data_IF_513010007074
#
_entry.id   IF_513010007074
#
_cell.length_a   1.000
_cell.length_b   1.000
_cell.length_c   1.000
_cell.angle_alpha   90.00
_cell.angle_beta   90.00
_cell.angle_gamma   90.00
#
_symmetry.space_group_name_H-M   'P 1'
#
loop_
_entity.id
_entity.type
_entity.pdbx_description
1 polymer ?
#
# COMPACT_ATOMS: atom_id res chain seq x y z
N UNK A 1 -0.20 -59.17 20.23
CA UNK A 1 -1.60 -57.72 19.18
C UNK A 1 -0.51 -56.66 19.19
N UNK A 2 0.52 -56.19 18.76
CA UNK A 2 1.07 -55.63 17.38
C UNK A 2 0.37 -55.29 16.31
N UNK A 3 0.40 -53.94 15.91
CA UNK A 3 0.35 -53.05 15.13
C UNK A 3 -0.19 -51.81 14.87
N UNK A 4 0.38 -51.41 14.21
CA UNK A 4 0.45 -49.77 13.97
C UNK A 4 0.36 -48.43 14.64
N UNK A 5 1.47 -48.50 14.48
CA UNK A 5 2.26 -46.49 14.81
C UNK A 5 2.48 -46.61 13.79
N UNK A 6 2.84 -46.08 12.58
CA UNK A 6 3.68 -45.35 11.29
C UNK A 6 2.71 -44.67 10.20
N UNK A 7 2.45 -43.40 10.60
CA UNK A 7 2.35 -42.43 9.51
C UNK A 7 2.05 -41.32 10.01
N UNK A 8 3.26 -40.53 10.54
CA UNK A 8 3.72 -39.37 10.62
C UNK A 8 3.96 -38.56 9.30
N UNK A 9 2.85 -38.36 8.47
CA UNK A 9 3.76 -38.07 7.42
C UNK A 9 4.23 -36.70 6.65
N UNK A 10 5.66 -36.86 6.62
CA UNK A 10 6.25 -35.46 5.75
C UNK A 10 5.65 -34.47 5.48
N UNK A 11 5.89 -33.68 6.17
CA UNK A 11 4.67 -31.83 5.76
C UNK A 11 5.27 -31.73 4.38
N UNK A 12 4.65 -31.79 3.35
CA UNK A 12 4.95 -31.19 2.15
C UNK A 12 5.23 -29.72 2.51
N UNK A 13 6.67 -29.27 2.50
CA UNK A 13 6.78 -27.94 2.51
C UNK A 13 5.89 -27.40 0.83
N UNK A 14 4.93 -26.77 1.41
CA UNK A 14 4.54 -26.19 0.21
C UNK A 14 5.01 -24.75 -0.80
N UNK A 15 5.58 -25.62 -1.62
CA UNK A 15 5.96 -24.40 -2.68
C UNK A 15 5.26 -23.34 -3.27
N UNK A 16 4.68 -22.28 -2.36
CA UNK A 16 4.05 -21.14 -3.12
C UNK A 16 5.09 -20.41 -3.98
N UNK A 17 5.36 -20.53 -4.60
CA UNK A 17 6.02 -20.15 -5.88
C UNK A 17 4.71 -19.85 -6.64
N UNK A 18 3.91 -18.91 -6.63
CA UNK A 18 3.51 -18.57 -7.59
C UNK A 18 3.88 -17.65 -8.79
N UNK A 19 4.25 -18.59 -9.92
CA UNK A 19 4.34 -18.31 -10.99
C UNK A 19 3.74 -17.26 -11.36
N UNK A 20 3.82 -16.64 -11.29
CA UNK A 20 2.87 -14.84 -11.86
C UNK A 20 3.16 -15.11 -13.55
N UNK A 21 2.18 -16.36 -13.79
CA UNK A 21 2.09 -16.34 -15.04
C UNK A 21 1.83 -14.79 -15.74
N UNK A 22 2.50 -14.34 -16.44
CA UNK A 22 2.21 -13.02 -17.82
C UNK A 22 1.15 -13.27 -18.39
N UNK A 23 -0.18 -13.28 -17.50
CA UNK A 23 -1.58 -13.32 -17.80
C UNK A 23 -1.28 -11.97 -18.86
N UNK A 24 -1.38 -11.92 -20.22
CA UNK A 24 -1.73 -11.12 -20.96
C UNK A 24 -2.97 -11.09 -20.65
N UNK A 25 -3.42 -10.06 -19.52
CA UNK A 25 -4.97 -9.29 -19.76
C UNK A 25 -4.88 -9.06 -20.98
N UNK A 26 -4.94 -9.60 -22.32
CA UNK A 26 -6.19 -8.80 -23.48
C UNK A 26 -7.71 -8.72 -23.02
N UNK A 27 -7.46 -7.75 -22.50
CA UNK A 27 -8.94 -7.46 -22.56
C UNK A 27 -8.91 -5.90 -23.02
N UNK A 28 -8.91 -5.10 -24.37
CA UNK A 28 -8.97 -4.07 -25.26
C UNK A 28 -10.04 -3.67 -24.19
N UNK A 29 -10.32 -3.33 -22.80
CA UNK A 29 -11.12 -2.39 -22.37
C UNK A 29 -10.86 -0.99 -22.87
N UNK A 30 -11.57 -0.44 -23.30
CA UNK A 30 -11.49 0.88 -23.72
C UNK A 30 -10.97 1.74 -22.63
N UNK A 31 -9.54 2.09 -22.32
CA UNK A 31 -8.98 2.57 -21.31
C UNK A 31 -8.65 4.26 -22.09
N UNK A 32 -9.50 4.95 -21.09
CA UNK A 32 -9.55 6.54 -21.03
C UNK A 32 -8.13 6.89 -20.79
N UNK A 33 -7.73 8.09 -21.94
CA UNK A 33 -6.61 9.27 -21.72
C UNK A 33 -6.26 9.27 -19.87
N UNK A 34 -5.43 9.26 -19.43
CA UNK A 34 -4.91 9.62 -17.87
C UNK A 34 -5.80 11.42 -17.93
N UNK A 35 -6.19 11.59 -17.34
CA UNK A 35 -6.56 13.26 -17.48
C UNK A 35 -6.04 13.45 -15.91
N UNK A 36 -5.39 14.88 -15.76
CA UNK A 36 -5.30 15.19 -14.43
C UNK A 36 -5.54 16.10 -14.64
N UNK A 37 -6.99 16.18 -13.60
CA UNK A 37 -7.98 17.16 -13.01
C UNK A 37 -7.73 17.68 -12.01
N UNK A 38 -8.26 18.54 -11.50
CA UNK A 38 -8.28 18.65 -9.60
C UNK A 38 -9.06 17.83 -8.77
N UNK A 39 -8.56 17.40 -7.78
CA UNK A 39 -9.32 17.08 -6.77
C UNK A 39 -9.83 17.87 -5.21
N UNK A 40 -10.68 17.57 -4.97
CA UNK A 40 -11.22 18.57 -3.77
C UNK A 40 -10.11 18.76 -2.81
N UNK A 41 -9.80 17.58 -2.54
CA UNK A 41 -8.95 17.37 -1.16
C UNK A 41 -7.41 17.93 -1.53
N UNK A 42 -7.24 18.11 -2.22
CA UNK A 42 -5.99 18.75 -2.99
C UNK A 42 -6.03 19.88 -2.85
N UNK A 43 -7.16 21.03 -2.61
CA UNK A 43 -7.21 22.40 -3.02
C UNK A 43 -7.03 22.56 -1.36
N UNK A 44 -5.66 23.92 -1.23
CA UNK A 44 -5.63 24.67 0.06
C UNK A 44 -6.50 25.25 0.34
N UNK A 45 -7.83 25.64 -0.63
CA UNK A 45 -8.78 26.42 0.38
C UNK A 45 -9.66 25.35 0.26
N UNK A 46 -9.47 24.43 0.36
CA UNK A 46 -10.77 23.03 0.29
C UNK A 46 -10.83 23.25 2.36
N UNK A 47 -12.17 23.06 2.58
CA UNK A 47 -12.65 23.26 4.01
C UNK A 47 -11.88 21.70 5.12
N UNK A 48 -10.97 22.09 5.46
CA UNK A 48 -10.53 20.98 6.37
C UNK A 48 -11.13 20.03 6.94
N UNK A 49 -12.12 20.01 7.60
CA UNK A 49 -13.43 19.44 8.28
C UNK A 49 -14.04 18.54 7.15
N UNK A 50 -14.23 18.89 5.78
CA UNK A 50 -14.98 18.18 4.91
C UNK A 50 -13.91 17.29 4.52
N UNK A 51 -12.46 17.48 3.95
CA UNK A 51 -11.64 16.61 4.00
C UNK A 51 -11.74 15.90 4.57
N UNK A 52 -11.20 16.13 6.08
CA UNK A 52 -11.33 14.90 7.16
C UNK A 52 -12.28 14.02 7.20
N UNK A 53 -13.81 13.87 7.16
CA UNK A 53 -14.92 13.30 6.77
C UNK A 53 -14.67 12.61 5.34
N UNK A 54 -14.26 12.59 4.42
CA UNK A 54 -14.32 12.55 3.57
C UNK A 54 -13.04 10.89 3.18
N UNK A 55 -11.79 11.77 3.74
CA UNK A 55 -10.71 11.16 4.40
C UNK A 55 -10.97 9.71 5.62
N UNK A 56 -12.24 9.95 6.10
CA UNK A 56 -12.53 9.39 7.21
C UNK A 56 -13.41 8.00 6.43
N UNK A 57 -14.46 8.56 5.44
CA UNK A 57 -14.85 7.13 4.50
C UNK A 57 -13.95 6.68 3.97
N UNK A 58 -13.25 6.97 3.70
CA UNK A 58 -12.32 6.18 2.49
C UNK A 58 -11.52 4.92 2.91
N UNK A 59 -11.13 5.57 4.25
CA UNK A 59 -10.40 4.80 5.81
C UNK A 59 -11.40 3.62 6.26
N UNK A 60 -12.79 3.98 5.84
CA UNK A 60 -14.18 3.19 6.61
C UNK A 60 -13.99 2.23 5.50
N UNK A 61 -14.15 2.25 4.22
CA UNK A 61 -14.42 1.57 3.14
C UNK A 61 -13.17 0.44 3.25
N UNK A 62 -11.88 1.09 2.92
CA UNK A 62 -10.87 0.33 3.36
C UNK A 62 -10.39 -0.69 3.87
N UNK A 63 -10.91 -0.57 5.10
CA UNK A 63 -11.03 -1.42 6.10
C UNK A 63 -12.25 -2.32 6.43
N UNK A 64 -13.55 -2.05 6.01
CA UNK A 64 -14.77 -3.37 5.69
C UNK A 64 -14.49 -3.84 4.75
N UNK A 65 -13.50 -3.66 3.52
CA UNK A 65 -13.37 -4.26 2.44
C UNK A 65 -12.02 -5.10 2.51
N UNK A 66 -11.59 -4.69 3.80
CA UNK A 66 -9.92 -5.88 4.18
C UNK A 66 -9.39 -5.47 2.98
N UNK A 67 -9.03 -4.62 2.01
CA UNK A 67 -7.88 -4.14 0.84
C UNK A 67 -7.05 -4.64 1.01
N UNK A 68 -6.00 -3.94 2.25
CA UNK A 68 -4.68 -4.46 2.69
C UNK A 68 -4.76 -5.33 2.38
N UNK A 69 -5.04 -6.67 2.95
CA UNK A 69 -5.06 -7.96 2.80
C UNK A 69 -4.44 -8.27 1.25
N UNK A 70 -4.81 -7.35 -0.07
CA UNK A 70 -3.72 -7.83 -1.22
C UNK A 70 -2.33 -7.09 -1.13
N UNK A 71 -2.35 -6.29 -0.17
CA UNK A 71 -0.85 -5.80 -0.02
C UNK A 71 -0.14 -6.42 0.43
N UNK A 72 -0.87 -6.67 1.97
CA UNK A 72 0.24 -7.65 2.66
C UNK A 72 1.20 -8.40 1.99
N UNK A 73 0.79 -9.13 1.10
CA UNK A 73 1.89 -10.38 0.80
C UNK A 73 2.86 -9.93 -0.38
N UNK A 74 2.47 -8.78 -1.41
CA UNK A 74 3.73 -8.21 -2.01
C UNK A 74 4.61 -7.42 -0.88
N UNK A 75 4.02 -6.58 0.27
CA UNK A 75 4.78 -5.66 1.18
C UNK A 75 5.53 -6.66 1.84
N UNK A 76 5.31 -7.61 2.61
CA UNK A 76 6.00 -8.87 3.49
C UNK A 76 6.77 -9.78 2.78
N UNK A 77 6.50 -9.69 1.60
CA UNK A 77 8.03 -10.60 0.06
C UNK A 77 8.69 -9.67 0.52
N UNK A 78 8.67 -8.23 0.10
CA UNK A 78 9.78 -6.85 -0.16
C UNK A 78 10.22 -6.49 0.79
N UNK A 79 10.05 -6.63 1.98
CA UNK A 79 10.69 -6.87 3.14
C UNK A 79 11.52 -7.76 3.71
N UNK A 80 11.12 -9.13 3.44
CA UNK A 80 12.09 -10.50 3.43
C UNK A 80 13.01 -9.79 2.79
N UNK A 81 12.55 -9.67 1.31
CA UNK A 81 13.42 -10.03 0.42
C UNK A 81 14.96 -8.51 0.55
N UNK A 82 14.76 -7.91 1.46
CA UNK A 82 15.53 -6.64 1.43
C UNK A 82 16.10 -6.43 2.80
N UNK A 83 15.35 -7.44 3.45
CA UNK A 83 15.90 -7.29 5.00
C UNK A 83 15.42 -6.06 6.09
N UNK A 84 14.15 -4.73 5.51
CA UNK A 84 14.24 -3.84 6.08
C UNK A 84 13.10 -4.19 7.27
N UNK A 85 12.87 -3.57 8.19
CA UNK A 85 12.05 -3.47 9.33
C UNK A 85 11.31 -2.56 9.89
N UNK A 86 11.83 -1.22 9.23
CA UNK A 86 11.30 0.23 9.05
C UNK A 86 10.66 0.72 8.21
N UNK A 87 9.59 0.76 8.05
CA UNK A 87 8.49 1.58 7.24
C UNK A 87 8.17 2.97 7.39
N UNK A 88 8.33 3.59 6.20
CA UNK A 88 8.13 5.20 6.18
C UNK A 88 7.13 5.42 4.95
N UNK A 89 5.94 5.36 5.57
CA UNK A 89 4.55 5.62 5.03
C UNK A 89 4.11 7.34 4.62
N UNK A 90 4.34 7.79 3.07
CA UNK A 90 4.27 8.94 2.33
C UNK A 90 2.43 9.33 2.08
N UNK A 91 2.50 10.03 2.15
CA UNK A 91 1.08 10.91 2.01
C UNK A 91 -0.03 9.95 2.68
N UNK A 92 0.42 10.03 3.99
CA UNK A 92 -0.58 9.03 5.12
C UNK A 92 -1.71 9.37 5.07
N UNK A 93 -2.40 10.45 5.08
CA UNK A 93 -3.80 11.48 5.04
C UNK A 93 -4.13 11.48 7.02
N UNK A 94 -5.49 10.49 6.30
CA UNK A 94 -5.46 9.96 7.97
C UNK A 94 -4.87 8.58 8.72
N UNK A 95 -3.97 7.94 8.14
CA UNK A 95 -3.05 6.93 8.68
C UNK A 95 -3.92 5.72 7.93
N UNK A 96 -4.74 5.66 6.84
CA UNK A 96 -5.54 4.77 5.98
C UNK A 96 -5.45 3.41 6.46
N UNK A 97 -4.92 2.21 5.74
CA UNK A 97 -4.67 1.11 5.78
C UNK A 97 -3.97 0.46 6.79
N UNK A 98 -2.84 1.74 7.39
CA UNK A 98 -1.54 1.47 7.99
C UNK A 98 -1.55 -0.13 9.29
N UNK A 99 -2.76 0.43 9.82
CA UNK A 99 -2.90 -0.42 11.52
C UNK A 99 -3.14 -1.52 11.10
N UNK A 100 -4.08 -2.15 9.79
CA UNK A 100 -4.34 -3.21 9.79
C UNK A 100 -2.89 -4.25 8.42
N UNK A 101 -2.30 -3.08 8.04
CA UNK A 101 -1.17 -3.52 7.52
C UNK A 101 -0.09 -4.19 8.63
N UNK A 102 0.01 -2.84 9.37
CA UNK A 102 0.71 -3.20 10.70
C UNK A 102 0.54 -4.53 11.13
N UNK A 103 -0.82 -5.22 11.68
CA UNK A 103 -0.98 -6.22 12.46
C UNK A 103 -0.92 -7.05 11.51
N UNK A 104 -1.43 -7.17 10.03
CA UNK A 104 -1.37 -8.32 9.27
C UNK A 104 0.49 -8.62 9.56
N UNK A 105 1.42 -7.65 9.03
CA UNK A 105 2.65 -8.09 9.08
C UNK A 105 3.28 -8.79 9.87
N UNK A 106 2.67 -8.07 11.47
CA UNK A 106 3.32 -9.17 12.59
C UNK A 106 2.72 -10.23 13.00
N UNK A 107 1.48 -10.61 12.74
CA UNK A 107 0.70 -11.75 12.57
C UNK A 107 1.34 -12.84 11.42
N UNK A 108 2.18 -12.73 10.29
CA UNK A 108 3.27 -12.84 9.74
C UNK A 108 4.63 -13.25 9.94
N UNK A 109 4.66 -12.62 11.56
CA UNK A 109 6.10 -13.02 11.76
C UNK A 109 7.18 -11.58 11.53
N UNK A 110 6.84 -10.64 11.12
CA UNK A 110 7.29 -8.89 10.75
C UNK A 110 7.29 -8.59 11.74
N UNK A 111 8.16 -8.13 12.62
CA UNK A 111 8.37 -7.26 13.60
C UNK A 111 8.56 -5.82 12.91
N UNK A 112 7.79 -5.10 12.35
CA UNK A 112 8.15 -4.14 12.30
C UNK A 112 7.46 -2.34 12.98
N UNK A 113 8.24 -1.56 12.34
CA UNK A 113 7.53 -0.21 12.68
C UNK A 113 7.12 0.62 11.88
N UNK A 114 6.16 1.31 11.87
CA UNK A 114 5.83 1.77 10.51
C UNK A 114 5.68 3.52 10.96
N UNK A 115 6.15 4.98 10.16
CA UNK A 115 6.17 6.29 10.37
C UNK A 115 5.10 6.53 9.37
N UNK A 116 4.60 7.27 10.07
CA UNK A 116 3.57 7.89 8.95
C UNK A 116 3.69 9.55 8.86
N UNK A 117 3.94 9.71 7.39
CA UNK A 117 4.27 10.73 6.84
C UNK A 117 3.43 11.32 6.13
N UNK A 118 2.87 13.18 6.11
CA UNK A 118 2.64 13.75 5.14
C UNK A 118 2.79 15.27 4.98
N UNK A 119 2.39 15.50 3.96
CA UNK A 119 2.52 17.28 3.29
C UNK A 119 2.08 18.10 3.89
N UNK A 120 0.71 17.35 4.28
CA UNK A 120 -0.33 18.20 5.76
C UNK A 120 -0.72 17.32 6.67
N UNK A 121 0.51 17.02 7.60
CA UNK A 121 -0.21 16.03 8.59
C UNK A 121 -1.51 16.46 9.44
N UNK A 122 -2.54 15.19 9.27
CA UNK A 122 -3.48 14.84 10.37
C UNK A 122 -3.18 14.24 11.74
N UNK A 123 -2.67 16.00 12.20
CA UNK A 123 -2.06 14.70 13.63
C UNK A 123 -3.01 14.51 14.75
N UNK A 124 -4.34 14.59 14.44
CA UNK A 124 -5.09 14.13 15.39
C UNK A 124 -5.73 12.74 14.85
N UNK A 125 -5.55 12.52 13.74
CA UNK A 125 -5.41 11.01 13.20
C UNK A 125 -4.52 10.16 13.48
N UNK A 126 -3.06 11.05 13.02
CA UNK A 126 -1.61 10.22 14.01
C UNK A 126 -1.51 9.92 14.98
N UNK A 127 -2.24 10.79 16.13
CA UNK A 127 -2.06 9.98 17.11
C UNK A 127 -2.79 8.99 17.68
N UNK A 128 -4.00 8.88 17.38
CA UNK A 128 -5.18 8.38 17.23
C UNK A 128 -4.58 6.69 17.14
N UNK A 129 -4.00 6.98 15.65
CA UNK A 129 -3.69 5.50 15.21
C UNK A 129 -2.20 5.18 16.11
N UNK A 130 -0.96 6.19 16.39
CA UNK A 130 -0.22 5.48 16.98
C UNK A 130 -0.17 4.82 18.48
N UNK A 131 -1.24 5.83 18.91
CA UNK A 131 -1.70 5.26 20.53
C UNK A 131 -2.76 3.80 20.62
N UNK A 132 -3.23 3.50 19.24
CA UNK A 132 -3.92 2.21 19.35
C UNK A 132 -2.87 1.45 18.82
N UNK A 133 -1.34 1.22 18.49
CA UNK A 133 -0.63 0.34 17.72
C UNK A 133 0.16 0.04 18.93
N UNK A 134 0.19 0.45 20.03
CA UNK A 134 1.41 0.10 20.97
C UNK A 134 2.74 0.14 21.05
N UNK A 135 3.37 1.67 20.19
CA UNK A 135 4.70 1.80 20.14
C UNK A 135 4.71 1.54 18.47
N UNK A 136 3.92 0.37 17.70
CA UNK A 136 4.58 -0.14 16.85
C UNK A 136 4.41 0.97 15.54
N UNK A 137 3.31 2.10 15.46
CA UNK A 137 3.25 2.76 14.27
C UNK A 137 3.52 4.78 14.94
N UNK A 138 4.53 5.08 14.35
CA UNK A 138 4.82 6.45 15.14
C UNK A 138 4.21 7.71 13.82
N UNK A 139 4.43 8.77 13.99
CA UNK A 139 4.49 9.67 13.28
C UNK A 139 5.54 10.86 13.23
N UNK A 140 5.72 11.88 12.20
CA UNK A 140 6.27 13.15 11.87
C UNK A 140 5.57 13.74 11.65
N UNK A 141 5.74 14.95 12.78
CA UNK A 141 4.43 16.06 12.86
C UNK A 141 4.68 16.92 11.82
N UNK A 142 5.90 17.21 11.29
CA UNK A 142 6.26 18.38 10.18
C UNK A 142 6.09 17.67 8.59
N UNK A 143 5.57 18.73 7.93
CA UNK A 143 5.55 18.51 6.52
C UNK A 143 6.36 17.62 6.14
N UNK A 144 6.21 16.64 5.45
CA UNK A 144 6.91 15.91 4.26
C UNK A 144 6.37 15.63 3.37
N UNK A 145 7.34 16.47 2.53
CA UNK A 145 7.27 16.25 0.64
C UNK A 145 7.49 14.78 0.19
N UNK A 146 6.52 14.02 -0.08
CA UNK A 146 7.18 12.57 -0.91
C UNK A 146 8.19 12.50 -1.70
N UNK A 147 7.94 13.73 -3.03
CA UNK A 147 9.47 14.73 -3.67
C UNK A 147 10.71 14.47 -3.16
N UNK A 148 10.74 14.75 -1.91
CA UNK A 148 11.84 15.02 -1.35
C UNK A 148 11.69 14.56 0.07
N UNK A 149 12.16 13.43 0.31
CA UNK A 149 12.00 13.03 1.95
C UNK A 149 13.12 12.84 2.39
N UNK A 150 13.32 13.63 3.57
CA UNK A 150 14.20 14.11 4.52
C UNK A 150 15.12 12.46 4.67
N UNK A 151 16.49 12.90 4.60
CA UNK A 151 17.74 11.90 5.00
C UNK A 151 17.82 11.07 6.33
N UNK A 152 17.51 11.44 7.01
CA UNK A 152 16.53 11.08 8.37
C UNK A 152 15.83 10.01 8.25
N UNK A 153 14.60 9.94 7.55
CA UNK A 153 13.84 8.73 7.45
C UNK A 153 14.02 7.82 6.81
N UNK A 154 14.50 6.78 7.05
CA UNK A 154 15.22 5.64 6.63
C UNK A 154 14.72 4.49 6.25
N UNK A 155 14.01 3.77 5.58
CA UNK A 155 13.35 2.60 5.45
C UNK A 155 12.68 2.35 3.81
N UNK A 156 12.14 1.27 4.25
CA UNK A 156 11.30 0.66 3.27
C UNK A 156 9.53 1.99 3.01
N UNK A 157 9.88 2.96 2.04
CA UNK A 157 9.20 3.70 1.48
C UNK A 157 7.23 3.03 1.14
N UNK A 158 6.45 3.25 1.61
CA UNK A 158 5.20 3.27 1.08
C UNK A 158 4.41 4.21 0.92
N UNK A 159 3.18 4.02 -0.24
CA UNK A 159 2.42 5.30 -0.97
C UNK A 159 1.27 4.36 -1.10
N UNK A 160 -0.39 4.81 -0.09
CA UNK A 160 -0.90 3.72 -0.62
C UNK A 160 -2.19 5.00 -1.05
N UNK A 161 -3.05 4.51 -2.25
CA UNK A 161 -3.84 5.76 -2.67
C UNK A 161 -3.53 6.64 -2.89
N UNK A 162 -2.46 7.10 -3.44
CA UNK A 162 -1.74 8.98 -3.30
C UNK A 162 -1.17 9.27 -3.92
N UNK A 163 -0.77 8.05 -5.07
CA UNK A 163 0.52 8.34 -6.06
C UNK A 163 -0.22 8.59 -7.47
N UNK A 164 -1.43 8.81 -7.50
CA UNK A 164 -2.10 9.29 -8.78
C UNK A 164 -2.38 10.56 -8.41
N UNK A 165 -2.29 11.23 -7.42
CA UNK A 165 -2.07 13.15 -7.00
C UNK A 165 -1.27 13.36 -7.98
N UNK A 166 0.06 12.43 -8.11
CA UNK A 166 1.09 13.39 -8.82
C UNK A 166 1.48 13.22 -10.05
N UNK A 167 1.82 14.60 -11.04
CA UNK A 167 1.53 14.30 -12.46
C UNK A 167 2.61 13.67 -12.77
N UNK A 168 2.97 13.18 -13.70
CA UNK A 168 4.26 11.89 -14.37
C UNK A 168 5.84 12.63 -13.61
N UNK A 169 6.21 13.82 -14.03
CA UNK A 169 7.09 14.43 -13.47
C UNK A 169 7.16 14.65 -12.66
N UNK A 170 6.34 14.76 -11.48
CA UNK A 170 6.16 14.73 -9.92
C UNK A 170 6.38 13.07 -9.57
N UNK A 171 5.77 12.48 -10.00
CA UNK A 171 6.37 10.80 -9.60
C UNK A 171 7.42 10.12 -10.06
N UNK A 172 7.85 10.67 -11.08
CA UNK A 172 9.05 10.79 -11.49
C UNK A 172 9.77 11.07 -10.01
N UNK A 173 10.02 12.16 -9.50
CA UNK A 173 10.99 12.64 -8.49
C UNK A 173 10.52 11.91 -7.29
N UNK A 174 10.01 11.42 -7.31
CA UNK A 174 9.31 10.04 -6.18
C UNK A 174 9.90 9.24 -5.78
N UNK A 175 9.89 8.61 -7.15
CA UNK A 175 10.70 7.30 -7.54
C UNK A 175 12.19 7.65 -7.66
N UNK A 176 12.98 8.77 -8.22
CA UNK A 176 14.01 8.88 -8.15
C UNK A 176 14.79 9.62 -6.78
N UNK A 177 14.13 10.08 -6.18
CA UNK A 177 13.94 10.05 -4.42
C UNK A 177 14.32 9.16 -3.90
N UNK A 178 13.74 8.41 -3.77
CA UNK A 178 13.68 6.76 -3.14
C UNK A 178 15.10 6.13 -3.64
N UNK A 179 15.63 5.90 -5.11
CA UNK A 179 16.65 5.58 -5.75
C UNK A 179 17.84 6.26 -5.41
N UNK A 180 17.99 7.65 -5.46
CA UNK A 180 18.87 8.23 -4.99
C UNK A 180 19.02 8.05 -2.95
N UNK A 181 18.04 7.76 -2.81
CA UNK A 181 18.19 7.66 -1.46
C UNK A 181 18.79 6.39 -0.83
N UNK A 182 18.62 5.50 -1.67
CA UNK A 182 18.74 3.71 -1.62
C UNK A 182 17.98 3.51 -0.75
N UNK A 183 16.64 3.62 -1.37
CA UNK A 183 15.54 3.18 -0.11
C UNK A 183 14.29 2.49 -1.00
N UNK A 184 13.71 1.18 -0.42
CA UNK A 184 13.15 -0.04 -1.47
C UNK A 184 11.54 0.85 -1.17
N UNK A 185 10.85 0.85 -2.51
CA UNK A 185 9.58 1.90 -2.22
C UNK A 185 8.60 0.52 -2.73
N UNK A 186 7.33 1.15 -2.51
CA UNK A 186 6.24 0.41 -2.82
C UNK A 186 5.02 1.28 -2.84
N UNK A 187 4.37 1.31 -4.16
CA UNK A 187 3.10 2.27 -4.12
C UNK A 187 1.85 0.85 -4.76
N UNK A 188 1.20 1.24 -4.16
CA UNK A 188 -0.32 0.27 -4.12
C UNK A 188 -1.25 1.14 -4.67
N UNK A 189 -2.51 1.17 -5.44
CA UNK A 189 -3.40 1.96 -6.04
C UNK A 189 -4.42 1.24 -6.19
N UNK A 190 -5.61 1.96 -5.55
CA UNK A 190 -7.17 0.97 -5.87
C UNK A 190 -7.84 1.93 -7.25
N UNK A 191 -7.65 2.96 -7.23
CA UNK A 191 -8.40 3.79 -8.67
C UNK A 191 -8.12 2.93 -9.61
N UNK A 192 -8.54 3.59 -10.80
CA UNK A 192 -7.97 2.32 -12.03
C UNK A 192 -9.06 2.63 -13.43
N UNK A 193 -8.39 3.53 -14.34
CA UNK A 193 -8.98 3.77 -15.48
C UNK A 193 -9.91 3.11 -16.24
N UNK A 194 -10.52 2.62 -15.52
CA UNK A 194 -11.58 1.78 -16.21
C UNK A 194 -13.38 2.48 -16.26
N UNK A 195 -13.40 2.79 -17.73
CA UNK A 195 -14.88 3.22 -18.18
C UNK A 195 -16.00 2.28 -17.40
N UNK A 196 -16.02 1.01 -16.43
CA UNK A 196 -16.95 0.49 -15.99
C UNK A 196 -16.90 1.34 -14.52
N UNK A 197 -15.56 1.19 -14.55
CA UNK A 197 -15.33 1.22 -12.29
C UNK A 197 -15.93 2.85 -12.57
N UNK A 198 -15.71 4.14 -13.35
CA UNK A 198 -15.74 4.88 -13.40
C UNK A 198 -17.25 5.34 -13.68
N UNK A 199 -17.94 4.68 -13.87
CA UNK A 199 -19.65 4.73 -14.07
C UNK A 199 -20.04 4.12 -12.80
N UNK A 200 -19.37 3.05 -12.23
CA UNK A 200 -19.94 2.28 -10.87
C UNK A 200 -19.59 3.11 -9.84
N UNK A 201 -18.58 4.23 -9.51
CA UNK A 201 -18.14 5.52 -8.71
C UNK A 201 -19.13 6.27 -8.73
N UNK A 202 -19.18 6.63 -10.10
CA UNK A 202 -20.25 7.63 -10.31
C UNK A 202 -21.81 7.64 -9.75
N UNK A 203 -22.20 6.09 -10.14
CA UNK A 203 -23.49 5.73 -9.12
C UNK A 203 -23.61 5.56 -7.92
N UNK A 204 -22.64 4.74 -7.40
CA UNK A 204 -22.53 4.21 -6.31
C UNK A 204 -22.16 4.81 -5.01
N UNK A 205 -20.88 5.87 -5.55
CA UNK A 205 -20.50 6.47 -4.30
C UNK A 205 -21.32 7.65 -3.68
N UNK A 206 -22.57 8.18 -3.85
CA UNK A 206 -23.03 9.15 -3.06
C UNK A 206 -23.86 8.34 -2.01
N UNK A 207 -24.41 6.81 -2.43
CA UNK A 207 -25.03 6.03 -1.89
C UNK A 207 -24.59 6.04 -0.90
N UNK A 208 -23.34 5.00 -1.03
CA UNK A 208 -22.79 4.66 -0.25
C UNK A 208 -21.87 5.41 0.59
N UNK A 209 -21.42 6.92 0.34
CA UNK A 209 -21.61 7.74 1.57
C UNK A 209 -22.65 7.57 2.69
N UNK A 210 -23.68 7.48 2.13
CA UNK A 210 -24.95 8.13 3.10
C UNK A 210 -24.99 6.70 3.70
N UNK A 211 -24.86 5.25 3.52
CA UNK A 211 -24.69 4.29 3.94
C UNK A 211 -24.32 3.89 4.82
N UNK A 212 -23.18 4.21 4.91
CA UNK A 212 -21.68 4.32 4.98
C UNK A 212 -21.92 5.36 6.91
N UNK A 213 -22.20 6.56 6.52
CA UNK A 213 -22.27 7.10 8.01
C UNK A 213 -22.59 6.64 8.86
N UNK A 214 -24.01 6.47 9.16
CA UNK A 214 -23.73 5.83 10.56
C UNK A 214 -23.22 4.81 11.51
N UNK A 215 -21.86 4.18 10.16
CA UNK A 215 -21.59 2.81 10.87
C UNK A 215 -20.30 3.32 11.04
N UNK A 216 -19.62 4.59 11.12
CA UNK A 216 -18.40 4.98 10.88
C UNK A 216 -18.30 5.25 12.44
N UNK A 217 -17.07 5.03 12.85
CA UNK A 217 -16.46 5.35 13.91
C UNK A 217 -15.05 6.29 13.92
N UNK A 218 -14.71 7.13 15.07
CA UNK A 218 -15.86 7.55 16.22
C UNK A 218 -17.18 8.12 15.37
N UNK A 219 -18.34 8.37 16.51
CA UNK A 219 -19.38 9.16 16.40
C UNK A 219 -18.71 10.31 16.60
N UNK A 220 -19.11 11.56 14.72
CA UNK A 220 -18.78 12.93 14.76
C UNK A 220 -20.36 13.89 14.25
N UNK A 221 -21.29 14.14 14.75
CA UNK A 221 -22.00 15.24 14.53
C UNK A 221 -22.23 15.99 13.27
N UNK A 222 -20.94 16.45 13.10
CA UNK A 222 -20.46 16.77 11.85
C UNK A 222 -20.83 16.16 10.68
N UNK A 223 -20.57 14.86 10.91
CA UNK A 223 -20.68 13.48 9.40
C UNK A 223 -22.11 13.70 9.13
N UNK A 224 -23.03 13.44 9.84
CA UNK A 224 -24.20 14.07 10.00
C UNK A 224 -24.64 15.22 8.83
N UNK A 225 -24.06 16.01 9.18
CA UNK A 225 -24.54 17.11 8.89
C UNK A 225 -24.37 17.30 7.55
N UNK A 226 -23.12 16.89 7.17
CA UNK A 226 -22.34 17.19 5.62
C UNK A 226 -22.58 16.13 5.05
N UNK A 227 -23.28 15.22 5.53
CA UNK A 227 -23.75 14.05 4.56
C UNK A 227 -25.18 14.10 4.47
N UNK A 228 -26.16 14.38 5.01
CA UNK A 228 -27.45 14.72 4.93
C UNK A 228 -28.45 15.80 4.83
N UNK A 229 -27.97 17.01 5.44
CA UNK A 229 -28.11 18.06 5.54
C UNK A 229 -27.91 19.02 4.45
N UNK A 230 -26.45 19.33 4.35
CA UNK A 230 -25.39 19.60 3.50
C UNK A 230 -24.82 18.25 2.73
N UNK A 231 -25.02 17.64 1.60
CA UNK A 231 -24.41 17.02 1.32
C UNK A 231 -22.55 16.77 0.81
N UNK A 232 -22.28 18.06 1.29
CA UNK A 232 -20.82 17.97 1.01
C UNK A 232 -19.74 16.74 0.63
N UNK A 233 -19.74 15.94 1.54
CA UNK A 233 -19.14 14.59 1.76
C UNK A 233 -19.24 14.03 0.97
N UNK A 234 -20.50 13.35 0.76
CA UNK A 234 -20.94 12.53 -0.62
C UNK A 234 -20.69 13.02 -1.88
N UNK A 235 -20.78 14.76 -2.11
CA UNK A 235 -20.67 15.43 -3.53
C UNK A 235 -18.88 15.54 -3.27
N UNK A 236 -17.94 15.74 -2.69
CA UNK A 236 -16.65 15.83 -2.03
C UNK A 236 -16.53 14.30 -2.97
N UNK A 237 -16.61 13.16 -1.87
CA UNK A 237 -15.88 11.56 -2.29
C UNK A 237 -16.32 11.19 -3.78
N UNK A 238 -17.85 11.45 -4.59
CA UNK A 238 -17.98 11.50 -5.94
C UNK A 238 -17.33 12.52 -6.85
N UNK A 239 -16.93 13.40 -6.50
CA UNK A 239 -16.10 14.25 -7.49
C UNK A 239 -14.25 13.37 -7.42
N UNK A 240 -13.78 13.38 -5.97
CA UNK A 240 -12.61 13.04 -5.59
C UNK A 240 -12.44 11.34 -6.99
N UNK A 241 -13.88 11.02 -6.05
CA UNK A 241 -13.39 9.38 -6.74
C UNK A 241 -13.35 9.19 -8.29
N UNK A 242 -14.12 10.57 -8.61
CA UNK A 242 -14.10 9.85 -10.31
C UNK A 242 -13.14 10.13 -10.66
N UNK A 243 -12.35 11.92 -10.08
CA UNK A 243 -11.26 11.99 -10.77
C UNK A 243 -9.84 11.20 -10.39
N UNK A 244 -10.00 10.41 -9.03
CA UNK A 244 -8.59 9.57 -9.20
C UNK A 244 -8.69 8.13 -9.77
N UNK A 245 -10.39 7.68 -10.18
CA UNK A 245 -10.04 7.05 -11.60
C UNK A 245 -9.54 7.56 -12.75
N UNK A 246 -9.62 8.56 -13.21
CA UNK A 246 -9.56 9.55 -14.52
C UNK A 246 -7.47 9.57 -14.55
N UNK A 247 -7.31 9.92 -13.37
CA UNK A 247 -5.66 10.06 -12.72
C UNK A 247 -4.77 8.61 -12.62
N UNK A 248 -5.94 7.72 -12.36
CA UNK A 248 -4.57 5.74 -12.08
C UNK A 248 -3.51 6.09 -13.17
N UNK A 249 -2.89 5.71 -12.79
CA UNK A 249 -1.84 5.33 -13.35
C UNK A 249 -1.54 3.87 -13.63
N UNK A 250 -1.77 3.27 -15.12
CA UNK A 250 -1.61 2.17 -15.74
C UNK A 250 -0.40 1.36 -15.25
N UNK A 251 -0.80 -0.14 -15.55
CA UNK A 251 0.91 -0.58 -15.15
C UNK A 251 2.07 -0.43 -16.11
N UNK A 252 1.76 0.01 -17.01
CA UNK A 252 2.76 0.32 -18.45
C UNK A 252 3.00 1.45 -18.10
N UNK A 253 2.30 2.60 -17.90
CA UNK A 253 2.48 3.78 -17.31
C UNK A 253 3.80 3.64 -15.92
N UNK A 254 3.46 2.89 -15.29
CA UNK A 254 4.11 2.83 -13.70
C UNK A 254 5.58 2.44 -14.25
N UNK A 255 5.57 0.90 -15.14
CA UNK A 255 7.08 0.59 -15.55
C UNK A 255 7.88 1.41 -16.22
N UNK A 256 7.04 2.48 -17.40
CA UNK A 256 7.75 3.54 -17.97
C UNK A 256 8.34 4.53 -16.59
N UNK A 257 7.62 5.01 -15.93
CA UNK A 257 8.18 5.98 -14.76
C UNK A 257 9.07 5.29 -13.88
N UNK A 258 9.11 4.24 -13.99
CA UNK A 258 10.08 3.13 -13.36
C UNK A 258 11.49 3.11 -13.93
N UNK A 259 11.64 2.89 -14.92
CA UNK A 259 12.59 2.74 -16.08
C UNK A 259 13.52 4.00 -16.30
N UNK A 260 13.08 5.12 -15.79
CA UNK A 260 13.37 6.25 -16.18
C UNK A 260 13.84 6.81 -14.37
N UNK A 261 14.06 6.23 -13.45
CA UNK A 261 13.65 6.70 -12.34
C UNK A 261 15.73 5.92 -11.52
N UNK A 262 16.11 4.88 -11.63
CA UNK A 262 17.11 4.50 -11.20
C UNK A 262 18.00 3.59 -11.95
N UNK A 263 17.90 3.71 -13.34
CA UNK A 263 18.72 2.96 -14.10
C UNK A 263 18.84 1.44 -13.94
N UNK A 264 19.91 0.59 -13.86
CA UNK A 264 19.94 -0.38 -13.16
C UNK A 264 20.91 -1.02 -11.97
N UNK A 265 20.46 -0.14 -10.82
CA UNK A 265 20.29 -0.31 -9.26
C UNK A 265 19.57 -0.56 -8.48
N UNK A 266 18.00 -0.45 -9.21
CA UNK A 266 16.81 -1.11 -8.90
C UNK A 266 15.94 -2.10 -9.72
N UNK A 267 15.27 -3.14 -9.31
CA UNK A 267 14.52 -4.32 -9.77
C UNK A 267 13.49 -3.82 -9.35
N UNK A 268 12.64 -3.23 -10.73
CA UNK A 268 11.20 -2.98 -10.79
C UNK A 268 10.62 -4.13 -11.12
N UNK A 269 9.14 -3.70 -10.43
CA UNK A 269 8.08 -5.13 -10.59
C UNK A 269 6.90 -4.17 -10.36
N UNK A 270 6.34 -4.16 -11.55
CA UNK A 270 4.81 -3.37 -11.57
C UNK A 270 3.58 -4.57 -12.25
N UNK A 271 2.64 -4.36 -11.34
CA UNK A 271 1.28 -5.39 -11.77
C UNK A 271 0.04 -5.05 -11.36
N UNK A 272 -0.22 -6.01 -11.33
CA UNK A 272 -2.48 -5.30 -10.85
C UNK A 272 -2.82 -7.25 -9.87
N UNK A 273 -3.59 -6.77 -9.25
CA UNK A 273 -4.07 -8.08 -8.27
C UNK A 273 -6.01 -7.32 -8.90
N UNK A 274 -6.94 -8.79 -9.01
CA UNK A 274 -8.26 -8.60 -8.96
C UNK A 274 -8.72 -8.28 -7.40
N UNK A 275 -9.57 -7.62 -7.19
CA UNK A 275 -10.08 -7.24 -5.97
C UNK A 275 -10.66 -8.09 -6.11
N UNK A 276 -11.21 -8.85 -4.79
CA UNK A 276 -12.36 -9.57 -4.65
C UNK A 276 -13.71 -9.45 -4.58
N UNK A 277 -14.78 -10.00 -5.14
CA UNK A 277 -15.83 -9.64 -5.68
C UNK A 277 -16.13 -8.02 -6.02
N UNK A 278 -15.07 -8.13 -6.89
CA UNK A 278 -15.23 -6.59 -7.25
C UNK A 278 -14.60 -6.47 -9.38
N UNK A 279 -15.46 -5.98 -9.91
CA UNK A 279 -14.08 -5.62 -11.33
C UNK A 279 -12.97 -5.31 -11.35
N UNK A 280 -12.72 -4.46 -10.55
CA UNK A 280 -11.18 -4.02 -10.21
C UNK A 280 -10.03 -4.53 -9.71
N UNK A 281 -9.36 -3.60 -9.77
CA UNK A 281 -8.02 -3.80 -9.68
C UNK A 281 -7.26 -3.64 -8.79
N UNK A 282 -6.31 -3.90 -7.42
CA UNK A 282 -5.28 -3.45 -7.04
C UNK A 282 -4.30 -3.02 -7.86
N UNK A 283 -3.60 -1.69 -8.40
CA UNK A 283 -2.47 -2.12 -9.58
C UNK A 283 -1.47 -1.37 -8.49
N UNK A 284 0.32 -1.77 -8.51
CA UNK A 284 1.27 -1.53 -7.13
C UNK A 284 2.26 -1.36 -8.39
N UNK A 285 3.89 -1.11 -7.96
CA UNK A 285 4.83 -0.92 -8.46
C UNK A 285 5.83 -0.84 -6.67
N UNK A 286 6.38 -1.74 -7.24
CA UNK A 286 7.97 -2.15 -6.48
C UNK A 286 9.03 -1.95 -6.80
N UNK A 287 9.89 -0.62 -5.98
CA UNK A 287 11.21 -0.84 -6.40
C UNK A 287 12.20 -1.22 -5.30
N UNK A 288 12.99 -2.53 -5.43
CA UNK A 288 14.08 -2.85 -4.53
C UNK A 288 15.16 -2.45 -4.78
N UNK A 289 16.19 -2.06 -4.20
CA UNK A 289 17.99 -1.77 -4.51
C UNK A 289 18.38 -2.97 -4.71
N UNK A 290 19.56 -3.50 -5.57
CA UNK A 290 19.64 -4.79 -5.89
C UNK A 290 20.51 -5.18 -4.77
N UNK A 291 21.74 -3.66 -4.32
CA UNK A 291 22.40 -4.33 -2.97
C UNK A 291 21.84 -4.99 -1.91
N UNK A 292 20.66 -4.36 -1.33
CA UNK A 292 19.88 -5.58 -0.96
C UNK A 292 19.10 -6.64 -0.89
N UNK A 293 19.14 -6.76 -2.10
CA UNK A 293 18.12 -8.27 -2.37
C UNK A 293 19.89 -8.88 -2.40
N UNK A 294 20.76 -8.52 -3.22
CA UNK A 294 22.09 -9.01 -2.85
C UNK A 294 22.80 -10.04 -1.54
N UNK A 295 22.68 -9.16 -0.12
CA UNK A 295 22.88 -8.97 0.66
C UNK A 295 21.92 -9.71 1.85
N UNK A 296 20.25 -9.79 1.30
CA UNK A 296 19.74 -10.95 1.58
C UNK A 296 20.04 -12.65 1.10
N UNK A 297 19.93 -12.08 0.28
CA UNK A 297 20.59 -13.96 -0.99
C UNK A 297 22.02 -14.02 -0.29
N UNK A 298 22.96 -13.00 0.40
CA UNK A 298 24.23 -13.77 0.54
C UNK A 298 23.55 -14.38 2.39
N UNK A 299 23.15 -13.67 3.18
CA UNK A 299 23.13 -14.09 4.09
C UNK A 299 21.94 -15.33 4.76
N UNK A 300 21.09 -15.34 3.89
CA UNK A 300 20.12 -16.86 3.39
C UNK A 300 21.52 -17.86 3.42
N UNK A 301 22.28 -17.78 2.35
CA UNK A 301 23.01 -18.78 1.39
C UNK A 301 24.24 -18.84 3.04
N UNK A 302 24.60 -18.20 3.73
CA UNK A 302 25.23 -18.39 5.03
C UNK A 302 25.08 -19.24 5.95
N UNK A 303 23.24 -18.69 6.40
CA UNK A 303 22.35 -19.33 7.25
C UNK A 303 22.41 -21.13 7.11
N UNK A 304 22.05 -21.49 5.62
CA UNK A 304 21.66 -22.93 5.06
C UNK A 304 23.16 -23.46 5.27
N UNK A 305 24.55 -22.70 5.20
CA UNK A 305 25.46 -23.64 5.21
C UNK A 305 25.76 -23.85 6.53
N UNK A 306 25.33 -22.69 7.36
CA UNK A 306 25.65 -23.41 8.74
C UNK A 306 24.65 -24.38 9.40
N UNK A 307 23.40 -24.31 9.06
CA UNK A 307 22.62 -24.92 9.96
C UNK A 307 22.92 -26.60 8.91
N UNK A 308 23.52 -27.07 8.00
CA UNK A 308 24.38 -28.08 7.26
C UNK A 308 25.43 -28.47 8.01
N UNK A 309 26.09 -27.45 8.01
CA UNK A 309 27.88 -27.84 8.96
C UNK A 309 27.14 -28.23 10.51
N UNK A 310 26.20 -27.59 11.05
CA UNK A 310 26.07 -28.14 12.44
C UNK A 310 25.22 -29.20 12.57
N UNK A 311 24.66 -29.84 11.46
CA UNK A 311 24.08 -31.09 11.27
C UNK A 311 24.92 -32.17 11.11
N UNK A 312 26.30 -31.81 10.58
CA UNK A 312 26.97 -32.83 10.49
C UNK A 312 28.05 -33.19 11.59
N UNK A 313 28.19 -31.73 12.76
CA UNK A 313 28.72 -32.31 13.65
C UNK A 313 27.90 -32.78 14.96
N UNK A 314 26.87 -32.92 15.13
CA UNK A 314 25.81 -33.48 15.71
C UNK A 314 25.86 -34.82 15.15
N UNK A 315 25.81 -35.45 14.19
CA UNK A 315 25.81 -36.84 13.63
C UNK A 315 27.00 -37.70 13.19
N UNK A 316 27.97 -36.95 14.11
CA UNK A 316 29.05 -37.58 14.12
C UNK A 316 29.48 -38.38 15.54
N UNK A 317 28.60 -38.42 16.46
CA UNK A 317 28.94 -39.05 17.60
C UNK A 317 27.68 -39.92 18.04
N UNK A 318 28.07 -41.40 17.62
CA UNK A 318 28.02 -42.38 18.13
C UNK A 318 28.49 -43.24 17.38
#
# INVERSE_FOLDING_TARGET
MTGCLDSLGKGKLFELTPRLSREKVSRASMMLPRLHLFELEDQPWFPGIIRDLATDYLCFMQATFRLHRLVVPLLAESLRATGHRQIVDLCSGGGGPVPEIQNDLSANGLDTHITLTDRFPNLPAFRRTAEAAAGRIGFVAESVDARSVPDRLRGFRTIFNSFHHFAPAEAQKILRNAAEAGQPIGVFEYPERSALIILLTAILTPFLVAVATPFMRPFRWPRFLFTYLLPLVPLTCWWDGIISQLRAYTVGELESLAADAAGNSYEWRAGSIALPNSPGHLTYLLGLPLKDLHRARGAEAENRFEAVAGRERIGGVT
#
